data_IF_486571057147
#
_entry.id   IF_486571057147
#
_cell.length_a   1.000
_cell.length_b   1.000
_cell.length_c   1.000
_cell.angle_alpha   90.00
_cell.angle_beta   90.00
_cell.angle_gamma   90.00
#
_symmetry.space_group_name_H-M   'P 1'
#
loop_
_entity.id
_entity.type
_entity.pdbx_description
1 polymer ?
#
# COMPACT_ATOMS: atom_id res chain seq x y z
N UNK A 1 -16.83 -6.86 -9.13
CA UNK A 1 -15.50 -7.06 -8.32
C UNK A 1 -14.15 -7.61 -8.54
N UNK A 2 -14.36 -8.86 -9.24
CA UNK A 2 -13.14 -9.02 -9.51
C UNK A 2 -12.62 -8.59 -11.05
N UNK A 3 -13.51 -7.72 -11.58
CA UNK A 3 -12.23 -6.93 -13.00
C UNK A 3 -11.82 -5.49 -11.66
N UNK A 4 -11.59 -5.33 -10.95
CA UNK A 4 -10.94 -4.39 -10.07
C UNK A 4 -9.53 -4.69 -10.05
N UNK A 5 -9.26 -6.02 -9.94
CA UNK A 5 -7.88 -6.82 -10.05
C UNK A 5 -6.84 -5.23 -10.78
N UNK A 6 -7.32 -4.87 -11.77
CA UNK A 6 -6.14 -4.14 -12.43
C UNK A 6 -5.83 -2.52 -12.00
N UNK A 7 -7.29 -2.14 -11.65
CA UNK A 7 -7.05 -1.06 -11.18
C UNK A 7 -6.67 -0.59 -9.42
N UNK A 8 -6.84 -1.48 -9.05
CA UNK A 8 -5.99 -1.96 -7.52
C UNK A 8 -4.37 -2.04 -7.79
N UNK A 9 -4.29 -3.13 -8.81
CA UNK A 9 -2.71 -2.94 -8.50
C UNK A 9 -2.12 -2.07 -9.15
N UNK A 10 -2.48 -1.11 -9.72
CA UNK A 10 -2.37 0.39 -10.20
C UNK A 10 -2.23 1.28 -9.22
N UNK A 11 -2.75 1.00 -8.24
CA UNK A 11 -2.96 2.46 -7.18
C UNK A 11 -3.94 3.23 -7.60
N UNK A 12 -5.20 2.85 -8.28
CA UNK A 12 -6.33 3.58 -8.57
C UNK A 12 -7.21 3.48 -7.90
N UNK A 13 -7.64 2.46 -7.09
CA UNK A 13 -8.58 2.76 -6.04
C UNK A 13 -8.60 3.54 -4.83
N UNK A 14 -9.48 4.38 -4.61
CA UNK A 14 -9.69 5.07 -3.35
C UNK A 14 -10.60 4.72 -2.37
N UNK A 15 -10.39 5.29 -1.04
CA UNK A 15 -11.19 5.10 0.02
C UNK A 15 -12.22 4.28 -0.03
N UNK A 16 -13.54 4.02 -0.09
CA UNK A 16 -14.45 2.84 0.08
C UNK A 16 -14.26 1.65 -0.39
N UNK A 17 -13.95 2.06 -2.01
CA UNK A 17 -14.44 1.44 -2.91
C UNK A 17 -12.90 0.54 -3.03
N UNK A 18 -11.44 0.64 -2.73
CA UNK A 18 -10.27 0.30 -2.33
C UNK A 18 -10.59 -0.65 -0.81
N UNK A 19 -11.22 -0.32 0.35
CA UNK A 19 -11.29 -0.99 1.29
C UNK A 19 -12.43 -2.50 0.96
N UNK A 20 -13.25 -2.37 0.33
CA UNK A 20 -14.38 -3.00 0.10
C UNK A 20 -13.68 -4.15 -0.76
N UNK A 21 -12.26 -3.84 -1.82
CA UNK A 21 -11.39 -4.74 -2.83
C UNK A 21 -10.97 -5.56 -1.92
N UNK A 22 -10.31 -4.77 -0.86
CA UNK A 22 -9.14 -5.51 0.41
C UNK A 22 -10.24 -6.44 0.54
N UNK A 23 -11.37 -6.44 1.41
CA UNK A 23 -12.14 -7.45 1.89
C UNK A 23 -12.79 -8.29 0.89
N UNK A 24 -12.67 -8.14 -0.24
CA UNK A 24 -13.16 -9.04 -1.32
C UNK A 24 -11.69 -10.31 -1.16
N UNK A 25 -10.94 -9.72 -1.29
CA UNK A 25 -9.45 -10.11 -1.51
C UNK A 25 -9.10 -11.27 -0.17
N UNK A 26 -9.71 -11.42 0.89
CA UNK A 26 -9.63 -12.23 2.45
C UNK A 26 -10.38 -13.58 1.69
N UNK A 27 -11.33 -13.36 0.79
CA UNK A 27 -12.37 -14.32 1.00
C UNK A 27 -12.25 -14.82 -0.84
N UNK A 28 -11.60 -14.33 -2.19
CA UNK A 28 -11.71 -14.72 -3.00
C UNK A 28 -9.87 -15.10 -3.66
N UNK A 29 -9.49 -16.34 -3.55
CA UNK A 29 -8.57 -17.00 -3.75
C UNK A 29 -7.45 -16.28 -4.95
N UNK A 30 -8.78 -16.39 -6.14
CA UNK A 30 -8.61 -15.84 -7.24
C UNK A 30 -8.12 -14.87 -7.87
N UNK A 31 -8.62 -14.06 -6.62
CA UNK A 31 -7.89 -12.52 -7.11
C UNK A 31 -7.22 -12.18 -6.04
N UNK A 32 -6.71 -12.99 -5.08
CA UNK A 32 -5.59 -12.61 -4.58
C UNK A 32 -4.57 -13.17 -5.34
N UNK A 33 -4.59 -14.30 -6.07
CA UNK A 33 -3.56 -14.94 -6.96
C UNK A 33 -3.18 -13.80 -7.97
N UNK A 34 -4.30 -13.63 -8.92
CA UNK A 34 -4.34 -12.75 -9.86
C UNK A 34 -3.82 -11.10 -9.44
N UNK A 35 -3.48 -10.74 -8.84
CA UNK A 35 -3.03 -9.54 -7.71
C UNK A 35 -1.95 -9.87 -7.77
N UNK A 36 -1.17 -10.84 -7.06
CA UNK A 36 -0.02 -11.15 -6.68
C UNK A 36 0.58 -11.06 -8.51
N UNK A 37 0.12 -11.93 -9.42
CA UNK A 37 0.49 -12.02 -11.07
C UNK A 37 0.93 -10.45 -11.66
N UNK A 38 -0.44 -9.70 -11.35
CA UNK A 38 -0.20 -8.74 -11.39
C UNK A 38 0.84 -7.48 -10.92
N UNK A 39 1.25 -7.54 -9.86
CA UNK A 39 1.98 -6.80 -8.86
C UNK A 39 3.23 -7.15 -9.55
N UNK A 40 3.60 -8.37 -10.27
CA UNK A 40 4.79 -9.18 -11.01
C UNK A 40 5.37 -8.05 -12.36
N UNK A 41 4.25 -8.28 -13.05
CA UNK A 41 3.96 -7.27 -13.97
C UNK A 41 4.44 -5.74 -14.14
N UNK A 42 3.82 -5.26 -13.00
CA UNK A 42 4.06 -3.78 -12.64
C UNK A 42 5.33 -3.50 -12.15
N UNK A 43 5.91 -4.36 -11.27
CA UNK A 43 7.34 -4.31 -10.87
C UNK A 43 8.22 -4.28 -12.11
N UNK A 44 8.44 -4.79 -13.13
CA UNK A 44 8.71 -4.21 -14.07
C UNK A 44 8.66 -3.23 -14.80
N UNK A 45 7.56 -3.09 -15.19
CA UNK A 45 7.52 -1.55 -15.23
C UNK A 45 8.00 -0.37 -14.76
N UNK A 46 8.16 -0.15 -13.05
CA UNK A 46 8.39 0.40 -12.08
C UNK A 46 10.16 0.18 -13.08
N UNK A 47 11.08 -0.64 -12.80
CA UNK A 47 12.29 -0.52 -13.36
C UNK A 47 12.47 0.53 -14.95
N UNK A 48 11.76 0.15 -15.22
CA UNK A 48 11.48 1.35 -17.01
C UNK A 48 11.54 3.09 -16.93
N UNK A 49 10.77 3.36 -15.34
CA UNK A 49 10.63 4.49 -15.18
C UNK A 49 11.50 4.87 -14.17
N UNK A 50 12.63 4.32 -13.27
CA UNK A 50 13.01 4.20 -12.26
C UNK A 50 14.20 5.71 -12.25
N UNK A 51 14.18 7.00 -11.72
CA UNK A 51 15.35 7.74 -11.80
C UNK A 51 16.27 7.44 -10.67
N UNK A 52 17.13 8.09 -10.65
CA UNK A 52 18.41 8.65 -9.29
C UNK A 52 17.47 9.22 -8.26
N UNK A 53 17.32 8.97 -6.99
CA UNK A 53 16.80 9.45 -6.10
C UNK A 53 17.99 10.50 -5.45
N UNK A 54 17.62 12.08 -5.39
CA UNK A 54 17.72 13.19 -4.92
C UNK A 54 19.47 12.48 -3.94
N UNK A 55 20.53 13.06 -3.36
CA UNK A 55 21.38 12.94 -3.03
C UNK A 55 20.85 12.98 -1.47
N UNK A 56 20.96 12.72 -0.49
CA UNK A 56 21.16 12.03 0.74
C UNK A 56 19.31 12.19 1.27
N UNK A 57 18.72 12.04 -0.01
CA UNK A 57 17.49 11.60 0.82
C UNK A 57 17.07 10.83 1.42
N UNK A 58 18.18 9.14 2.04
CA UNK A 58 18.41 8.24 2.71
C UNK A 58 18.79 9.11 3.85
N UNK A 59 19.76 9.70 4.08
CA UNK A 59 19.66 10.29 5.59
C UNK A 59 18.74 11.30 5.89
N UNK A 60 17.90 11.70 5.24
CA UNK A 60 17.08 12.82 5.58
C UNK A 60 15.86 11.71 6.21
N UNK A 61 15.51 10.81 5.10
CA UNK A 61 14.59 9.89 5.40
C UNK A 61 14.93 9.05 7.14
N UNK A 62 15.97 8.81 7.63
CA UNK A 62 16.78 7.91 8.44
C UNK A 62 16.61 8.91 9.66
N UNK A 63 16.96 10.35 9.72
CA UNK A 63 16.90 11.19 10.75
C UNK A 63 15.60 11.42 11.19
N UNK A 64 14.42 11.62 10.26
CA UNK A 64 13.33 11.90 10.46
C UNK A 64 12.45 10.63 11.20
N UNK A 65 12.69 9.27 10.71
CA UNK A 65 12.36 8.17 11.63
C UNK A 65 13.02 8.23 13.15
N UNK A 66 14.36 8.31 13.52
CA UNK A 66 14.57 8.59 14.36
C UNK A 66 14.47 9.36 14.96
N UNK A 67 14.18 10.71 14.82
CA UNK A 67 13.32 12.15 15.46
C UNK A 67 11.80 11.52 16.08
N UNK A 68 11.19 10.70 14.98
CA UNK A 68 9.98 10.15 15.71
C UNK A 68 10.15 9.14 16.12
N UNK A 69 11.14 8.25 16.52
CA UNK A 69 11.17 7.38 17.37
C UNK A 69 11.44 7.13 18.76
N UNK A 70 11.51 8.08 19.13
CA UNK A 70 11.33 8.19 21.00
C UNK A 70 9.98 8.83 21.12
N UNK A 71 8.54 9.18 20.80
CA UNK A 71 7.84 8.84 21.16
C UNK A 71 6.38 7.66 20.70
N UNK A 72 7.27 7.18 21.35
CA UNK A 72 6.22 5.39 21.15
C UNK A 72 5.31 5.85 22.36
N UNK A 73 4.28 6.75 22.66
CA UNK A 73 3.16 5.89 23.18
C UNK A 73 2.34 5.24 21.92
N UNK A 74 1.79 3.98 22.85
CA UNK A 74 0.46 3.19 21.23
C UNK A 74 -0.57 3.30 21.88
N UNK A 75 -0.99 4.43 20.83
CA UNK A 75 -2.36 4.55 20.63
C UNK A 75 -2.65 4.76 19.47
N UNK A 76 -2.53 3.56 18.34
CA UNK A 76 -2.99 3.23 17.52
C UNK A 76 -4.29 2.36 17.70
N UNK A 77 -4.54 1.89 19.09
CA UNK A 77 -5.56 0.87 19.16
C UNK A 77 -7.04 1.57 19.75
N UNK A 78 -7.24 3.15 19.82
CA UNK A 78 -8.55 3.59 19.94
C UNK A 78 -9.66 4.24 18.80
N UNK A 79 -9.14 4.01 17.87
CA UNK A 79 -9.68 4.40 16.31
C UNK A 79 -10.83 4.13 15.51
N UNK A 80 -10.70 2.35 15.69
CA UNK A 80 -11.49 1.60 15.21
C UNK A 80 -12.13 0.72 15.54
N UNK A 81 -13.25 1.21 16.71
CA UNK A 81 -14.29 0.91 17.53
C UNK A 81 -15.11 2.66 18.13
N UNK A 82 -15.62 2.83 16.80
CA UNK A 82 -16.82 3.82 16.28
C UNK A 82 -17.03 3.84 15.21
N UNK A 83 -17.86 3.26 14.85
CA UNK A 83 -19.18 3.54 13.41
C UNK A 83 -19.71 2.62 13.68
N UNK A 84 -20.99 2.58 14.78
CA UNK A 84 -22.24 1.86 14.45
C UNK A 84 -23.10 2.81 13.17
#
# INVERSE_FOLDING_TARGET
MHELTGVYTLDALAGLERDAFEWHLLRCGGCASEVADLHTAVALFATSAACPPPPRLWDCIASSIAADGDERTPEHSARSRRNE
#
